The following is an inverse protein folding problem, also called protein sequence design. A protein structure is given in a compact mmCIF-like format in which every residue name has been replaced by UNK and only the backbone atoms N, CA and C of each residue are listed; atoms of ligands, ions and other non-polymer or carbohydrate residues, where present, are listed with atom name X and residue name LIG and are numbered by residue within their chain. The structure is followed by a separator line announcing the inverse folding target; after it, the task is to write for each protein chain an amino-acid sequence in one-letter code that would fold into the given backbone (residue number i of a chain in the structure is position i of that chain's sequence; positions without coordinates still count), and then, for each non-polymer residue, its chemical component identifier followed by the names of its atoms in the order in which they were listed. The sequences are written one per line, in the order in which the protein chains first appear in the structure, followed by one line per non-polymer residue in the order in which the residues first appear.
data_IF_773615647352
#
_entry.id   IF_773615647352
#
_cell.length_a   1.000
_cell.length_b   1.000
_cell.length_c   1.000
_cell.angle_alpha   90.00
_cell.angle_beta   90.00
_cell.angle_gamma   90.00
#
_symmetry.space_group_name_H-M   'P 1'
#
loop_
_entity.id
_entity.type
_entity.pdbx_description
1 polymer ?
#
# COMPACT_ATOMS: atom_id res chain seq x y z
N UNK A 1 5.32 15.38 30.85
CA UNK A 1 5.90 15.77 30.30
C UNK A 1 6.45 16.66 30.28
N UNK A 2 7.59 16.34 29.51
CA UNK A 2 9.22 17.23 29.33
C UNK A 2 8.64 18.70 28.18
N UNK A 3 8.81 19.69 28.49
CA UNK A 3 8.33 20.84 27.99
C UNK A 3 9.64 20.79 26.79
N UNK A 4 8.62 21.26 25.58
CA UNK A 4 9.48 21.96 24.08
C UNK A 4 10.98 21.74 24.25
N UNK A 5 11.25 22.83 25.22
CA UNK A 5 12.35 23.06 25.59
C UNK A 5 13.34 22.56 25.63
N UNK A 6 13.03 21.34 26.75
CA UNK A 6 14.23 20.58 27.30
C UNK A 6 14.66 19.55 25.43
N UNK A 7 14.10 19.52 25.00
CA UNK A 7 14.45 18.63 23.48
C UNK A 7 15.64 19.69 22.31
N UNK A 8 14.83 20.78 22.21
CA UNK A 8 15.73 21.80 21.89
C UNK A 8 16.95 22.31 22.60
N UNK A 9 17.18 22.49 23.88
CA UNK A 9 18.56 22.43 24.94
C UNK A 9 19.43 20.83 24.28
N UNK A 10 18.98 19.95 24.55
CA UNK A 10 19.22 18.74 24.30
C UNK A 10 19.73 18.18 22.89
N UNK A 11 19.24 19.13 21.85
CA UNK A 11 19.53 18.92 20.50
C UNK A 11 20.21 20.05 19.98
N UNK A 12 20.17 21.11 21.09
CA UNK A 12 21.19 22.15 20.58
C UNK A 12 22.85 21.68 21.06
N UNK A 13 23.07 21.00 22.69
CA UNK A 13 24.02 20.42 22.93
C UNK A 13 24.64 19.83 22.04
N UNK A 14 24.21 18.53 21.59
CA UNK A 14 24.83 17.89 20.43
C UNK A 14 25.22 18.38 19.27
N UNK A 15 24.45 19.42 18.91
CA UNK A 15 24.68 20.45 17.54
C UNK A 15 26.32 21.11 17.87
N UNK A 16 26.25 21.79 18.78
CA UNK A 16 27.27 22.24 19.28
C UNK A 16 28.84 22.02 19.78
N UNK A 17 28.61 20.46 20.15
CA UNK A 17 29.69 19.26 20.23
C UNK A 17 30.02 18.68 18.94
N UNK A 18 29.43 19.36 18.04
CA UNK A 18 29.59 18.84 16.30
C UNK A 18 30.35 19.94 15.41
N UNK A 19 30.12 21.02 15.77
CA UNK A 19 30.25 22.44 15.24
C UNK A 19 31.47 23.52 15.91
N UNK A 20 32.31 22.60 16.10
CA UNK A 20 33.30 23.34 16.89
C UNK A 20 34.29 24.49 16.56
N UNK A 21 34.10 24.70 15.50
CA UNK A 21 34.97 25.80 14.57
C UNK A 21 34.05 26.45 13.42
N UNK A 22 32.69 27.06 13.41
CA UNK A 22 31.98 27.95 12.72
C UNK A 22 30.33 28.74 13.42
N UNK A 23 31.70 30.02 14.13
CA UNK A 23 29.68 30.29 15.09
C UNK A 23 29.60 31.19 13.96
N UNK A 24 29.93 31.93 12.91
CA UNK A 24 29.55 33.15 12.55
C UNK A 24 29.77 32.50 10.97
N UNK A 25 28.77 32.80 10.25
CA UNK A 25 28.61 32.86 8.81
C UNK A 25 28.05 33.75 7.96
N UNK A 26 29.63 34.42 7.42
CA UNK A 26 29.13 35.91 6.44
C UNK A 26 28.04 35.62 5.10
N UNK A 27 26.98 35.82 5.37
CA UNK A 27 26.07 35.89 3.63
C UNK A 27 25.95 37.31 3.43
N UNK A 28 26.34 37.67 2.31
CA UNK A 28 27.13 38.51 1.39
C UNK A 28 25.96 39.78 1.40
N UNK A 29 24.56 39.19 1.48
CA UNK A 29 23.08 40.04 1.95
C UNK A 29 22.88 40.48 2.62
N UNK A 30 23.11 40.02 3.52
CA UNK A 30 22.52 39.80 5.38
C UNK A 30 23.19 40.19 6.53
N UNK A 31 24.63 40.29 6.18
CA UNK A 31 25.47 40.32 7.04
C UNK A 31 26.14 39.25 7.78
N UNK A 32 26.60 39.32 9.31
CA UNK A 32 26.71 38.10 9.88
C UNK A 32 26.25 37.40 11.07
N UNK A 33 25.94 36.29 10.46
CA UNK A 33 25.07 35.70 11.34
C UNK A 33 25.39 34.32 12.03
N UNK A 34 24.74 34.38 13.27
CA UNK A 34 25.53 32.78 14.31
C UNK A 34 24.50 31.41 14.08
N UNK A 35 25.22 30.40 13.66
CA UNK A 35 24.64 29.43 13.26
C UNK A 35 23.25 28.45 14.01
N UNK A 36 23.30 29.25 14.92
CA UNK A 36 21.83 28.94 15.67
C UNK A 36 20.40 29.90 14.83
N UNK A 37 20.84 31.43 14.75
CA UNK A 37 19.58 31.83 14.07
C UNK A 37 19.61 31.53 12.83
N UNK A 38 20.33 30.42 11.85
CA UNK A 38 19.78 29.88 10.23
C UNK A 38 18.90 28.57 10.89
N UNK A 39 19.69 27.93 11.49
CA UNK A 39 18.79 26.48 11.98
C UNK A 39 17.83 26.85 12.43
N UNK A 40 17.64 27.98 13.52
CA UNK A 40 16.33 28.02 14.42
C UNK A 40 15.54 28.51 13.18
N UNK A 41 15.63 29.35 12.09
CA UNK A 41 14.90 29.91 10.79
C UNK A 41 14.39 29.02 10.29
N UNK A 42 15.64 27.88 9.94
CA UNK A 42 14.90 27.23 9.53
C UNK A 42 14.14 25.77 9.64
N UNK A 43 14.52 25.22 10.87
CA UNK A 43 13.63 24.67 11.79
C UNK A 43 11.87 25.31 11.63
N UNK A 44 11.99 27.00 11.97
CA UNK A 44 10.76 27.11 12.17
C UNK A 44 10.35 27.07 10.27
N UNK A 45 10.26 27.17 9.72
CA UNK A 45 10.24 26.88 8.10
C UNK A 45 9.73 26.01 7.76
N UNK A 46 10.53 24.62 8.19
CA UNK A 46 10.29 23.56 8.15
C UNK A 46 8.83 23.07 9.13
N UNK A 47 8.75 23.34 10.02
CA UNK A 47 7.20 22.99 10.62
C UNK A 47 5.91 23.82 10.05
N UNK A 48 6.04 24.74 9.72
CA UNK A 48 5.27 25.99 8.48
C UNK A 48 5.08 25.28 7.63
N UNK A 49 5.53 25.01 6.91
CA UNK A 49 5.69 23.58 5.67
C UNK A 49 4.83 22.65 6.25
N UNK A 50 5.57 21.88 6.96
CA UNK A 50 4.80 20.43 7.72
C UNK A 50 3.23 20.89 7.96
N UNK A 51 3.24 21.67 8.78
CA UNK A 51 1.69 22.26 9.13
C UNK A 51 0.82 22.45 8.03
N UNK A 52 1.69 23.41 6.66
CA UNK A 52 0.64 23.66 5.91
C UNK A 52 0.50 22.74 4.88
N UNK A 53 1.59 21.30 4.45
CA UNK A 53 0.97 19.98 4.07
C UNK A 53 0.14 19.13 5.02
N UNK A 54 -0.36 19.42 5.91
CA UNK A 54 -1.16 18.92 6.70
C UNK A 54 -2.35 19.20 6.96
N UNK A 55 -2.84 20.46 6.93
CA UNK A 55 -3.57 21.19 6.38
C UNK A 55 -4.34 20.98 4.84
N UNK A 56 -3.95 21.18 3.98
CA UNK A 56 -4.38 20.44 2.25
C UNK A 56 -4.47 19.11 2.66
N UNK A 57 -3.72 18.62 2.81
CA UNK A 57 -4.51 16.87 3.39
C UNK A 57 -6.01 17.26 3.75
N UNK A 58 -6.17 17.52 4.92
CA UNK A 58 -7.24 17.72 6.04
C UNK A 58 -8.57 18.17 4.88
N UNK A 59 -8.30 19.26 4.51
CA UNK A 59 -9.03 20.15 3.36
C UNK A 59 -9.31 18.39 2.23
N UNK A 60 -8.70 17.91 1.82
CA UNK A 60 -8.96 16.63 0.69
C UNK A 60 -9.52 15.56 1.42
N UNK A 61 -9.63 15.49 2.38
CA UNK A 61 -10.56 14.36 3.30
C UNK A 61 -11.67 14.90 4.11
N UNK A 62 -12.01 16.48 4.01
CA UNK A 62 -13.28 17.31 4.09
C UNK A 62 -14.25 16.90 3.10
N UNK A 63 -13.81 17.06 1.90
CA UNK A 63 -14.29 17.31 0.61
C UNK A 63 -14.65 16.04 0.23
N UNK A 64 -13.66 14.70 0.62
CA UNK A 64 -14.01 13.21 0.22
C UNK A 64 -15.33 12.77 1.09
N UNK A 65 -15.50 13.14 2.64
CA UNK A 65 -17.03 13.21 3.56
C UNK A 65 -17.68 13.58 2.94
N UNK A 66 -17.84 15.15 2.40
CA UNK A 66 -18.87 15.88 2.12
C UNK A 66 -19.13 15.20 0.68
N UNK A 67 -18.53 14.97 0.17
CA UNK A 67 -19.38 14.03 -1.73
C UNK A 67 -19.46 12.49 -1.16
N UNK A 68 -19.29 12.04 -0.37
CA UNK A 68 -19.93 10.37 -0.07
C UNK A 68 -20.89 10.71 0.93
N UNK A 69 -21.60 11.92 1.98
CA UNK A 69 -22.37 12.20 2.35
C UNK A 69 -23.67 12.53 1.55
N UNK A 70 -23.37 13.16 0.02
CA UNK A 70 -24.36 13.93 -0.50
C UNK A 70 -24.62 12.45 -1.72
N UNK A 71 -23.46 12.09 -1.83
CA UNK A 71 -24.04 10.42 -2.08
C UNK A 71 -24.91 9.68 -1.11
N UNK A 72 -24.77 9.93 -0.43
CA UNK A 72 -25.88 9.18 0.63
C UNK A 72 -27.27 9.45 0.35
N UNK A 73 -27.24 10.80 0.98
CA UNK A 73 -28.70 11.69 0.74
C UNK A 73 -29.06 11.63 -1.12
N UNK A 74 -28.36 11.41 -1.91
CA UNK A 74 -28.82 11.38 -3.42
C UNK A 74 -29.75 9.98 -3.72
N UNK A 75 -28.94 8.86 -2.74
CA UNK A 75 -29.40 7.61 -2.97
C UNK A 75 -30.38 7.12 -2.16
N UNK A 76 -30.48 7.87 -1.10
CA UNK A 76 -31.62 8.06 0.16
C UNK A 76 -33.05 8.87 -1.07
N UNK A 77 -32.53 10.02 -1.39
CA UNK A 77 -33.77 10.53 -1.82
C UNK A 77 -34.22 9.74 -3.42
N UNK A 78 -33.53 9.36 -3.83
CA UNK A 78 -34.16 8.00 -5.02
C UNK A 78 -34.66 6.96 -4.58
N UNK A 79 -34.42 6.25 -3.51
CA UNK A 79 -35.33 5.41 -2.55
C UNK A 79 -36.50 5.73 -1.90
N UNK A 80 -36.60 7.13 -2.07
CA UNK A 80 -37.94 7.87 -1.85
C UNK A 80 -38.50 7.75 -2.55
N UNK A 81 -38.39 8.45 -3.70
CA UNK A 81 -38.92 8.33 -5.04
C UNK A 81 -39.23 7.24 -5.58
N UNK A 82 -38.41 6.19 -5.52
CA UNK A 82 -38.61 4.80 -5.77
C UNK A 82 -40.17 4.61 -4.94
N UNK A 83 -39.69 4.49 -3.67
CA UNK A 83 -41.15 3.97 -2.96
C UNK A 83 -42.69 4.73 -3.15
N UNK A 84 -42.42 6.25 -3.07
CA UNK A 84 -43.65 6.54 -3.71
C UNK A 84 -44.64 6.48 -5.57
N UNK A 85 -43.23 6.09 -6.22
CA UNK A 85 -44.05 5.72 -7.85
C UNK A 85 -44.42 4.48 -7.32
N UNK A 86 -43.46 3.25 -6.72
CA UNK A 86 -44.09 2.05 -6.56
C UNK A 86 -45.46 2.05 -5.45
N UNK A 87 -45.65 2.62 -4.68
CA UNK A 87 -47.04 3.38 -3.89
C UNK A 87 -48.53 3.11 -4.39
N UNK A 88 -48.00 4.42 -5.82
CA UNK A 88 -48.65 4.84 -7.01
C UNK A 88 -49.21 3.88 -8.14
N UNK A 89 -48.32 3.41 -8.40
CA UNK A 89 -48.54 2.34 -9.49
C UNK A 89 -49.81 1.17 -8.84
N UNK A 90 -48.76 0.94 -7.59
CA UNK A 90 -50.18 0.03 -6.33
C UNK A 90 -51.38 0.00 -6.63
N UNK A 91 -51.71 1.55 -6.08
CA UNK A 91 -52.87 2.30 -6.71
C UNK A 91 -53.87 2.00 -7.29
N UNK A 92 -52.88 2.84 -8.34
CA UNK A 92 -53.50 2.05 -9.70
C UNK A 92 -53.57 0.89 -10.57
N UNK A 93 -53.06 0.07 -10.00
CA UNK A 93 -53.04 -1.59 -10.77
C UNK A 93 -54.62 -1.92 -8.96
N UNK A 94 -54.49 -1.57 -8.26
CA UNK A 94 -55.61 -1.75 -7.17
C UNK A 94 -57.40 -1.45 -7.89
N UNK A 95 -57.01 -0.52 -8.74
CA UNK A 95 -58.08 0.07 -9.11
C UNK A 95 -58.64 -0.14 -10.78
N UNK A 96 -57.53 -0.59 -11.72
CA UNK A 96 -57.80 -1.36 -12.82
C UNK A 96 -58.32 -2.77 -12.56
N UNK A 97 -57.29 -3.66 -11.61
CA UNK A 97 -57.41 -5.21 -11.15
C UNK A 97 -59.43 -5.37 -10.88
N UNK A 98 -60.43 -3.97 -10.83
CA UNK A 98 -61.61 -4.19 -11.10
C UNK A 98 -62.69 -4.54 -12.41
N UNK A 99 -61.58 -4.20 -13.41
CA UNK A 99 -61.86 -3.86 -14.81
C UNK A 99 -61.28 -4.40 -16.16
N UNK A 100 -60.17 -5.33 -15.70
CA UNK A 100 -59.89 -6.14 -17.34
C UNK A 100 -59.46 -7.59 -16.37
N UNK A 101 -59.92 -8.63 -17.69
CA UNK A 101 -59.92 -10.22 -16.88
C UNK A 101 -58.17 -10.64 -17.74
N UNK A 102 -57.26 -10.10 -17.76
CA UNK A 102 -56.14 -10.60 -18.39
C UNK A 102 -54.79 -10.67 -16.88
N UNK A 103 -55.38 -11.57 -16.20
CA UNK A 103 -55.13 -11.92 -14.97
C UNK A 103 -53.55 -12.38 -14.62
N UNK A 104 -52.97 -12.84 -15.66
CA UNK A 104 -51.33 -13.25 -15.41
C UNK A 104 -50.25 -12.06 -15.73
N UNK A 105 -50.54 -11.41 -16.46
CA UNK A 105 -49.29 -10.00 -16.85
C UNK A 105 -49.49 -9.16 -15.63
N UNK A 106 -50.73 -8.78 -15.14
CA UNK A 106 -51.24 -8.32 -14.19
C UNK A 106 -50.91 -8.56 -12.68
N UNK A 107 -50.47 -10.37 -12.46
CA UNK A 107 -50.19 -10.64 -11.19
C UNK A 107 -48.69 -10.36 -11.25
N UNK A 108 -48.29 -10.99 -12.26
CA UNK A 108 -46.16 -10.48 -12.38
C UNK A 108 -45.87 -9.18 -12.37
N UNK A 109 -47.19 -7.75 -13.00
CA UNK A 109 -45.95 -6.68 -11.86
C UNK A 109 -46.59 -6.38 -10.76
N UNK A 110 -47.70 -6.76 -10.85
CA UNK A 110 -48.12 -6.08 -8.98
C UNK A 110 -46.70 -7.35 -8.19
N UNK A 111 -46.57 -8.52 -8.77
CA UNK A 111 -45.35 -9.09 -7.84
C UNK A 111 -43.95 -8.59 -7.58
N UNK A 112 -43.40 -8.01 -9.16
CA UNK A 112 -42.57 -6.88 -9.03
C UNK A 112 -42.70 -5.96 -8.29
N UNK A 113 -43.77 -5.21 -8.32
CA UNK A 113 -43.98 -3.99 -7.46
C UNK A 113 -43.60 -4.51 -5.90
N UNK A 114 -44.32 -5.24 -5.40
CA UNK A 114 -44.43 -5.60 -4.03
C UNK A 114 -42.96 -6.19 -3.66
N UNK A 115 -41.81 -6.50 -4.38
CA UNK A 115 -40.61 -7.40 -4.27
C UNK A 115 -39.85 -6.04 -3.93
N UNK A 116 -40.28 -4.86 -4.97
CA UNK A 116 -39.38 -3.01 -4.63
C UNK A 116 -40.32 -2.86 -3.77
N UNK A 117 -40.97 -2.42 -2.88
CA UNK A 117 -41.66 -1.83 -1.53
C UNK A 117 -41.24 -2.68 -0.73
N UNK A 118 -41.02 -4.25 -0.60
CA UNK A 118 -39.96 -5.00 0.66
C UNK A 118 -38.63 -4.12 0.59
N UNK A 119 -38.37 -4.27 -0.46
CA UNK A 119 -36.92 -3.71 -0.46
C UNK A 119 -36.34 -2.49 0.03
N UNK A 120 -36.98 -1.55 -0.27
CA UNK A 120 -37.16 -0.64 0.03
C UNK A 120 -37.41 0.40 1.59
N UNK A 121 -38.92 -0.96 2.17
CA UNK A 121 -38.89 -0.83 3.58
C UNK A 121 -38.68 -1.07 4.46
N UNK A 122 -37.08 -2.04 4.16
CA UNK A 122 -36.28 -2.43 5.15
C UNK A 122 -34.72 -1.98 5.83
N UNK A 123 -34.92 -0.72 6.12
CA UNK A 123 -33.79 0.37 6.21
C UNK A 123 -34.73 1.81 6.46
N UNK A 124 -35.16 1.55 7.48
CA UNK A 124 -35.88 3.08 8.58
C UNK A 124 -35.72 2.43 10.08
N UNK A 125 -34.92 3.65 10.42
CA UNK A 125 -34.55 3.54 12.08
C UNK A 125 -33.64 2.34 12.58
N UNK A 126 -32.34 2.29 12.97
CA UNK A 126 -31.67 2.00 14.38
C UNK A 126 -31.20 3.17 14.90
N UNK A 127 -31.18 4.02 15.79
CA UNK A 127 -30.50 4.83 16.64
C UNK A 127 -29.11 4.41 16.88
N UNK A 128 -28.38 5.15 16.48
CA UNK A 128 -26.86 5.33 16.30
C UNK A 128 -26.04 4.87 17.78
N UNK A 129 -26.68 5.29 18.63
CA UNK A 129 -26.06 4.74 20.17
C UNK A 129 -26.65 3.25 21.02
N UNK A 130 -26.64 2.55 20.47
CA UNK A 130 -26.58 0.95 21.00
C UNK A 130 -25.94 -0.19 19.96
N UNK A 131 -25.09 -0.90 20.05
CA UNK A 131 -24.57 -2.33 19.66
C UNK A 131 -24.42 -1.79 18.00
N UNK A 132 -23.32 -2.20 17.44
CA UNK A 132 -22.71 -2.84 16.22
C UNK A 132 -23.28 -4.26 16.66
N UNK A 133 -24.72 -4.36 16.02
CA UNK A 133 -25.82 -5.35 16.00
C UNK A 133 -24.42 -6.19 15.02
N UNK A 134 -23.75 -8.07 15.19
CA UNK A 134 -22.74 -8.48 14.74
C UNK A 134 -23.34 -8.77 13.47
N UNK A 135 -22.64 -8.52 12.42
CA UNK A 135 -23.39 -9.03 11.08
C UNK A 135 -23.89 -10.30 11.12
N UNK A 136 -25.15 -10.76 10.47
CA UNK A 136 -25.80 -11.89 10.27
C UNK A 136 -25.75 -12.82 9.90
N UNK A 137 -24.29 -12.52 9.14
CA UNK A 137 -23.91 -13.98 8.42
C UNK A 137 -23.38 -15.03 9.19
N UNK A 138 -23.05 -16.20 8.49
CA UNK A 138 -22.23 -17.20 9.08
C UNK A 138 -20.69 -16.37 10.06
N UNK A 139 -20.79 -16.75 11.36
CA UNK A 139 -19.97 -16.59 12.46
C UNK A 139 -18.58 -17.25 11.93
N UNK A 140 -17.80 -16.16 10.84
CA UNK A 140 -16.42 -16.87 10.37
C UNK A 140 -15.63 -16.20 11.57
N UNK A 141 -14.10 -16.79 11.49
CA UNK A 141 -13.27 -16.86 12.79
C UNK A 141 -11.70 -16.87 12.06
N UNK A 142 -11.07 -16.08 12.06
CA UNK A 142 -9.37 -16.04 11.42
C UNK A 142 -8.72 -17.39 12.21
N UNK A 143 -8.60 -18.61 12.01
CA UNK A 143 -8.03 -19.88 12.24
C UNK A 143 -6.53 -19.34 12.55
N UNK A 144 -5.85 -18.94 11.35
CA UNK A 144 -4.65 -18.85 11.45
C UNK A 144 -4.19 -17.63 10.48
N UNK A 145 -2.94 -16.41 10.05
CA UNK A 145 -2.77 -15.54 9.52
C UNK A 145 -1.47 -15.93 8.95
N UNK A 146 -1.16 -16.21 7.54
CA UNK A 146 0.04 -16.35 6.70
C UNK A 146 0.55 -15.30 5.91
N UNK A 147 2.01 -14.80 5.69
CA UNK A 147 2.84 -13.99 5.11
C UNK A 147 3.88 -14.74 4.50
N UNK A 148 4.25 -14.21 3.28
CA UNK A 148 5.32 -14.21 2.25
C UNK A 148 6.06 -13.54 2.61
N UNK A 149 7.39 -13.36 2.96
CA UNK A 149 7.95 -11.99 3.25
C UNK A 149 9.11 -12.02 2.13
N UNK A 150 9.50 -13.52 1.24
CA UNK A 150 10.41 -13.58 -0.08
C UNK A 150 9.06 -14.31 -0.44
N UNK A 151 9.04 -13.52 -1.60
CA UNK A 151 8.76 -14.60 -2.99
C UNK A 151 8.89 -15.90 -3.05
N UNK A 152 8.11 -16.95 -2.95
CA UNK A 152 8.08 -17.98 -3.37
C UNK A 152 9.02 -19.16 -1.94
N UNK A 153 9.14 -18.29 -1.46
CA UNK A 153 9.94 -18.78 0.02
C UNK A 153 8.57 -19.64 0.76
N UNK A 154 9.09 -19.99 1.90
CA UNK A 154 7.65 -20.67 2.54
C UNK A 154 7.14 -19.75 3.41
N UNK A 155 5.57 -19.33 3.68
CA UNK A 155 5.79 -18.42 4.44
C UNK A 155 5.41 -18.97 5.93
N UNK A 156 5.43 -17.56 6.68
CA UNK A 156 5.19 -17.70 8.59
C UNK A 156 4.28 -17.39 8.70
N UNK A 157 3.83 -17.92 9.83
CA UNK A 157 2.49 -17.67 10.40
C UNK A 157 2.58 -16.45 11.68
N UNK A 158 1.69 -15.19 11.79
CA UNK A 158 1.91 -14.56 12.62
C UNK A 158 0.64 -14.77 13.44
N UNK A 159 0.39 -14.20 15.03
CA UNK A 159 -0.32 -13.96 15.66
C UNK A 159 -1.37 -12.63 15.18
N UNK A 160 -0.72 -11.93 14.82
CA UNK A 160 -1.34 -10.46 13.99
C UNK A 160 -0.76 -10.08 13.13
N UNK A 161 -1.62 -9.25 12.39
CA UNK A 161 -0.46 -8.43 11.29
C UNK A 161 -1.48 -7.50 10.36
N UNK A 162 -0.91 -6.08 10.04
CA UNK A 162 -0.98 -4.97 9.28
C UNK A 162 -1.76 -4.90 8.49
N UNK A 163 -3.29 -4.74 7.97
CA UNK A 163 -3.58 -4.51 6.77
C UNK A 163 -2.87 -3.82 6.47
N UNK A 164 -2.89 -3.55 5.14
CA UNK A 164 -2.44 -2.02 4.50
C UNK A 164 -3.44 -2.13 2.82
N UNK A 165 -3.45 -0.76 1.81
CA UNK A 165 -3.92 -1.09 0.69
C UNK A 165 -3.23 -2.69 -0.25
N UNK A 166 -2.60 -2.54 0.23
CA UNK A 166 -1.35 -3.73 -0.36
C UNK A 166 -1.27 -5.43 -0.34
N UNK A 167 -1.95 -5.26 0.69
CA UNK A 167 -2.70 -7.18 1.42
C UNK A 167 -1.85 -6.53 2.85
N UNK A 168 -0.79 -8.01 3.85
CA UNK A 168 -0.29 -7.51 4.72
C UNK A 168 0.77 -7.09 5.13
N UNK A 169 0.98 -6.27 5.62
CA UNK A 169 2.40 -6.17 6.17
C UNK A 169 3.85 -6.82 5.86
N UNK A 170 5.10 -6.52 5.76
CA UNK A 170 5.59 -7.59 5.54
C UNK A 170 5.67 -8.46 4.19
N UNK A 171 4.43 -8.82 3.78
CA UNK A 171 4.16 -9.87 2.62
C UNK A 171 4.71 -9.36 1.27
N UNK A 172 5.38 -10.69 0.73
CA UNK A 172 6.32 -10.39 -0.75
C UNK A 172 7.29 -8.97 -0.88
N UNK A 173 7.92 -8.87 0.34
CA UNK A 173 8.63 -7.29 0.37
C UNK A 173 9.92 -8.05 -0.38
N UNK A 174 10.32 -9.16 -0.31
CA UNK A 174 11.54 -9.53 -1.05
C UNK A 174 11.08 -11.00 -2.07
N UNK A 175 12.47 -10.85 -2.87
CA UNK A 175 12.20 -12.36 -4.44
C UNK A 175 13.76 -12.29 -4.06
N UNK A 176 13.81 -13.33 -4.70
CA UNK A 176 14.89 -13.94 -5.34
C UNK A 176 15.10 -13.90 -6.90
N UNK A 177 16.50 -13.70 -7.16
CA UNK A 177 16.86 -13.58 -8.52
C UNK A 177 17.78 -14.55 -9.04
N UNK A 178 17.42 -15.74 -9.78
CA UNK A 178 18.63 -17.06 -10.37
C UNK A 178 19.72 -15.31 -11.27
N UNK A 179 21.21 -15.41 -11.23
CA UNK A 179 21.88 -14.53 -11.94
C UNK A 179 21.78 -15.62 -13.32
N UNK A 180 21.97 -14.90 -13.90
CA UNK A 180 22.42 -15.65 -15.58
C UNK A 180 23.85 -15.09 -15.67
N UNK A 181 24.23 -16.12 -17.11
CA UNK A 181 25.43 -15.18 -17.48
C UNK A 181 24.92 -14.06 -18.52
N UNK A 182 26.32 -13.20 -18.54
CA UNK A 182 25.69 -11.81 -18.86
C UNK A 182 25.90 -12.01 -20.65
N UNK A 183 26.13 -12.39 -20.99
CA UNK A 183 25.56 -12.86 -22.12
C UNK A 183 24.05 -13.71 -22.98
N UNK A 184 23.55 -13.77 -21.71
CA UNK A 184 22.33 -14.13 -21.92
C UNK A 184 21.23 -14.06 -22.67
N UNK A 185 20.36 -14.07 -23.74
CA UNK A 185 19.80 -13.73 -24.68
C UNK A 185 18.07 -12.85 -24.01
N UNK A 186 18.35 -13.48 -22.66
CA UNK A 186 16.93 -13.31 -21.49
C UNK A 186 16.93 -12.71 -20.30
N UNK A 187 18.60 -11.36 -20.65
CA UNK A 187 18.76 -10.90 -19.67
C UNK A 187 19.65 -11.56 -18.43
N UNK A 188 20.21 -10.68 -17.69
CA UNK A 188 21.18 -10.81 -16.48
C UNK A 188 20.24 -11.42 -15.34
N UNK A 189 19.10 -11.73 -15.27
CA UNK A 189 18.23 -11.81 -13.90
C UNK A 189 17.21 -12.85 -14.29
N UNK A 190 16.66 -13.99 -13.76
CA UNK A 190 15.70 -15.37 -13.87
C UNK A 190 15.05 -14.77 -12.39
N UNK A 191 13.53 -14.67 -12.63
CA UNK A 191 12.92 -14.59 -11.37
C UNK A 191 12.44 -16.15 -10.79
N UNK A 192 12.74 -16.06 -9.76
CA UNK A 192 12.64 -17.77 -9.13
C UNK A 192 11.41 -17.79 -8.26
N UNK A 193 10.58 -18.65 -9.39
CA UNK A 193 9.35 -19.38 -8.52
C UNK A 193 9.69 -20.76 -7.87
N UNK A 194 8.78 -21.11 -7.07
CA UNK A 194 8.70 -22.78 -6.42
C UNK A 194 8.39 -23.59 -7.64
N UNK A 195 7.71 -23.38 -8.56
CA UNK A 195 7.18 -24.41 -9.46
C UNK A 195 8.71 -24.44 -10.60
N UNK A 196 9.06 -24.12 -10.42
CA UNK A 196 10.33 -24.49 -11.35
C UNK A 196 11.66 -24.33 -10.41
N UNK A 197 11.86 -23.96 -8.99
CA UNK A 197 13.25 -24.24 -8.12
C UNK A 197 12.58 -24.86 -6.92
N UNK A 198 12.05 -26.11 -7.22
CA UNK A 198 11.53 -26.50 -5.85
C UNK A 198 12.04 -26.54 -4.55
N UNK A 199 13.56 -26.20 -5.19
CA UNK A 199 14.60 -26.10 -3.62
C UNK A 199 14.23 -25.02 -2.38
N UNK A 200 13.80 -24.38 -3.43
CA UNK A 200 13.01 -22.75 -2.92
C UNK A 200 12.26 -23.97 -0.93
N UNK A 201 11.83 -24.41 -1.58
CA UNK A 201 10.74 -25.49 -0.59
C UNK A 201 11.47 -25.03 0.88
N UNK A 202 13.16 -25.66 0.74
CA UNK A 202 13.81 -25.74 1.90
C UNK A 202 13.69 -24.86 2.73
N UNK A 203 14.01 -23.57 2.32
CA UNK A 203 14.02 -22.20 2.98
C UNK A 203 12.60 -21.92 3.71
N UNK A 204 13.10 -21.80 5.47
CA UNK A 204 11.76 -21.34 5.80
C UNK A 204 11.76 -19.92 6.64
N UNK A 205 10.80 -19.15 6.50
CA UNK A 205 11.16 -17.60 7.05
C UNK A 205 10.24 -17.62 8.74
N UNK A 206 10.86 -16.71 9.53
CA UNK A 206 10.05 -16.48 10.42
C UNK A 206 10.28 -14.78 10.91
N UNK A 207 9.35 -13.92 11.13
CA UNK A 207 9.40 -13.01 11.84
C UNK A 207 9.59 -12.38 13.64
N UNK A 208 10.22 -11.91 13.78
CA UNK A 208 10.14 -11.51 15.28
C UNK A 208 10.81 -10.14 15.17
N UNK A 209 10.64 -8.82 15.99
CA UNK A 209 10.82 -7.69 16.30
C UNK A 209 10.90 -7.31 15.36
N UNK A 210 10.59 -7.37 14.26
CA UNK A 210 11.08 -6.77 13.08
C UNK A 210 11.94 -7.04 12.47
N UNK A 211 12.55 -8.21 12.57
CA UNK A 211 13.82 -9.01 12.17
C UNK A 211 13.30 -10.31 11.20
N UNK A 212 13.56 -10.23 10.19
CA UNK A 212 13.60 -11.54 9.06
C UNK A 212 14.65 -12.62 9.59
N UNK A 213 13.87 -13.66 9.58
CA UNK A 213 14.69 -15.09 9.91
C UNK A 213 14.36 -15.83 8.92
N UNK A 214 15.49 -15.83 7.90
CA UNK A 214 15.25 -17.15 7.12
C UNK A 214 16.49 -18.70 7.23
N UNK A 215 15.62 -19.13 7.41
CA UNK A 215 16.39 -20.46 7.87
C UNK A 215 16.62 -21.84 6.54
N UNK A 216 17.35 -22.30 6.67
CA UNK A 216 17.58 -23.33 5.76
C UNK A 216 17.57 -24.74 6.00
N UNK A 217 16.60 -26.00 5.67
CA UNK A 217 16.77 -26.95 6.36
C UNK A 217 17.31 -27.92 4.74
N UNK A 218 18.28 -28.66 5.36
CA UNK A 218 18.83 -29.69 4.53
C UNK A 218 18.19 -30.79 4.09
N UNK A 219 18.22 -31.49 3.63
CA UNK A 219 17.35 -32.69 2.99
C UNK A 219 18.00 -33.67 4.61
N UNK A 220 17.55 -34.53 4.61
CA UNK A 220 18.11 -35.70 5.53
C UNK A 220 18.98 -36.94 5.22
N UNK A 221 19.18 -36.58 4.12
CA UNK A 221 20.06 -37.18 2.95
C UNK A 221 21.30 -36.93 2.75
N UNK A 222 21.61 -35.50 3.34
CA UNK A 222 23.09 -34.56 2.80
C UNK A 222 23.98 -35.17 3.84
N UNK A 223 25.12 -35.96 3.17
CA UNK A 223 26.42 -36.30 4.12
C UNK A 223 26.92 -35.37 4.61
N UNK A 224 26.75 -33.84 4.06
CA UNK A 224 27.53 -32.44 5.05
C UNK A 224 26.36 -31.83 5.96
N UNK A 225 26.88 -32.18 6.99
CA UNK A 225 26.27 -31.82 8.68
C UNK A 225 26.55 -30.30 8.20
N UNK A 226 26.01 -29.24 8.32
CA UNK A 226 26.03 -27.99 8.33
C UNK A 226 26.83 -27.98 9.75
N UNK A 227 27.75 -26.85 10.22
CA UNK A 227 28.61 -26.53 11.05
C UNK A 227 27.55 -25.94 12.79
N UNK A 228 25.89 -25.74 11.67
CA UNK A 228 24.84 -25.94 13.18
C UNK A 228 23.60 -26.49 12.17
N UNK A 229 22.66 -27.46 12.81
CA UNK A 229 21.75 -27.76 12.55
C UNK A 229 20.76 -27.03 11.05
N UNK A 230 20.27 -26.21 11.69
CA UNK A 230 19.86 -25.34 10.73
C UNK A 230 20.63 -23.77 10.66
N UNK A 231 21.62 -23.30 9.37
CA UNK A 231 21.75 -22.08 9.38
C UNK A 231 20.72 -21.05 8.96
N UNK A 232 20.92 -20.24 9.45
CA UNK A 232 19.63 -18.85 9.54
C UNK A 232 20.47 -17.47 9.10
N UNK A 233 19.48 -16.71 7.79
CA UNK A 233 20.05 -15.44 8.14
C UNK A 233 18.94 -14.36 8.41
N UNK A 234 19.83 -13.66 9.16
CA UNK A 234 18.82 -12.34 9.60
C UNK A 234 19.01 -11.24 8.42
N UNK A 235 17.45 -10.54 8.05
CA UNK A 235 17.37 -9.25 7.65
C UNK A 235 16.83 -8.00 8.94
N UNK A 236 17.41 -7.42 9.13
CA UNK A 236 16.69 -6.09 10.01
C UNK A 236 15.94 -5.41 8.77
N UNK A 237 14.42 -5.01 8.91
CA UNK A 237 13.60 -4.77 8.29
C UNK A 237 12.91 -3.12 8.65
N UNK A 238 14.26 -2.44 9.22
CA UNK A 238 14.32 -1.18 9.69
C UNK A 238 14.53 -0.73 8.71
N UNK A 239 13.83 1.10 8.27
CA UNK A 239 14.77 1.60 7.45
C UNK A 239 16.01 1.87 6.68
N UNK A 240 16.54 2.14 8.12
CA UNK A 240 18.21 1.92 7.70
C UNK A 240 19.03 1.29 7.25
N UNK A 241 18.41 -0.16 7.29
CA UNK A 241 18.78 -1.47 6.45
C UNK A 241 18.28 -1.80 5.12
N UNK A 242 17.01 -0.57 5.07
CA UNK A 242 16.28 -0.99 3.32
C UNK A 242 16.61 0.72 2.42
N UNK A 243 17.47 1.26 3.42
CA UNK A 243 18.21 2.42 2.55
C UNK A 243 19.17 2.45 1.53
N UNK A 244 19.34 3.33 1.04
CA UNK A 244 20.61 3.45 -0.02
C UNK A 244 20.95 2.12 -0.94
N UNK A 245 20.28 1.43 -1.16
CA UNK A 245 20.50 -0.16 -1.41
C UNK A 245 20.73 0.25 -3.32
N UNK A 246 21.67 -0.19 -3.79
CA UNK A 246 21.62 -0.19 -5.21
C UNK A 246 20.62 -0.77 -6.30
N UNK A 247 19.95 -0.02 -7.10
CA UNK A 247 18.65 -0.37 -7.80
C UNK A 247 18.90 -1.01 -8.97
N UNK A 248 18.31 -2.23 -8.79
CA UNK A 248 18.48 -3.10 -10.38
C UNK A 248 16.86 -3.07 -11.13
N UNK A 249 17.11 -3.32 -12.90
CA UNK A 249 16.15 -3.48 -13.62
C UNK A 249 16.03 -4.92 -13.27
N UNK A 250 14.49 -5.19 -13.65
CA UNK A 250 13.93 -6.61 -13.12
C UNK A 250 12.94 -6.60 -14.19
N UNK A 251 12.19 -8.02 -15.04
CA UNK A 251 11.00 -7.78 -15.54
C UNK A 251 10.51 -9.05 -14.63
N UNK A 252 9.16 -8.79 -13.85
CA UNK A 252 8.40 -9.42 -13.25
C UNK A 252 7.52 -9.78 -13.85
N UNK A 253 6.94 -11.09 -14.09
CA UNK A 253 5.72 -11.35 -15.09
C UNK A 253 5.42 -10.99 -16.47
N UNK A 254 6.64 -9.99 -17.13
CA UNK A 254 6.28 -9.46 -18.43
C UNK A 254 6.05 -8.01 -17.95
N UNK A 255 6.30 -7.22 -17.10
CA UNK A 255 6.03 -5.99 -15.99
C UNK A 255 7.54 -5.42 -15.86
N UNK A 256 8.36 -4.86 -16.54
CA UNK A 256 9.09 -4.10 -15.96
C UNK A 256 9.18 -3.31 -14.85
N UNK A 257 9.99 -3.29 -13.37
CA UNK A 257 9.99 -3.18 -12.46
C UNK A 257 11.33 -2.99 -11.79
N UNK A 258 11.68 -1.48 -11.50
CA UNK A 258 12.79 -1.72 -10.26
C UNK A 258 12.69 -2.28 -9.32
N UNK A 259 14.00 -2.88 -8.69
CA UNK A 259 13.94 -3.43 -7.35
C UNK A 259 15.19 -2.99 -6.95
N UNK A 260 15.91 -3.26 -5.36
CA UNK A 260 17.16 -3.33 -5.17
C UNK A 260 17.67 -4.27 -4.52
N UNK A 261 18.90 -4.63 -4.91
CA UNK A 261 20.12 -5.63 -4.80
C UNK A 261 20.29 -5.37 -2.97
N UNK A 262 19.85 -6.44 -2.08
CA UNK A 262 20.63 -6.46 -0.58
C UNK A 262 21.94 -6.38 -0.08
N UNK A 263 22.57 -6.99 -1.55
CA UNK A 263 24.03 -6.73 -1.24
C UNK A 263 24.75 -8.28 -0.88
N UNK A 264 26.61 -8.26 -1.51
CA UNK A 264 26.70 -9.58 -1.54
C UNK A 264 26.68 -10.28 -0.33
N UNK A 265 26.38 -9.87 1.11
CA UNK A 265 25.96 -10.78 2.34
C UNK A 265 25.13 -11.75 1.89
N UNK A 266 23.87 -10.78 1.69
CA UNK A 266 22.49 -12.31 1.56
C UNK A 266 22.84 -13.24 0.11
N UNK A 267 23.54 -12.12 -0.56
CA UNK A 267 23.62 -13.30 -2.13
C UNK A 267 24.36 -14.52 -1.96
N UNK A 268 25.17 -14.04 -1.12
CA UNK A 268 26.56 -15.03 -1.03
C UNK A 268 25.80 -15.99 0.01
N UNK A 269 24.94 -16.03 1.14
CA UNK A 269 24.12 -17.16 1.62
C UNK A 269 23.04 -18.10 0.99
N UNK A 270 22.36 -16.79 0.03
CA UNK A 270 21.50 -17.68 -0.63
C UNK A 270 22.16 -19.12 -1.94
N UNK A 271 23.19 -18.25 -2.45
CA UNK A 271 24.31 -18.79 -3.35
C UNK A 271 24.26 -20.08 -2.93
N UNK A 272 25.11 -19.88 -1.63
CA UNK A 272 25.92 -21.37 -1.49
C UNK A 272 25.13 -22.37 -0.56
N UNK A 273 23.52 -22.09 -0.56
CA UNK A 273 22.52 -23.28 -0.49
C UNK A 273 22.04 -23.50 -1.70
N UNK A 274 21.44 -22.73 -2.65
CA UNK A 274 20.91 -22.95 -3.86
C UNK A 274 22.11 -23.52 -4.62
N UNK A 275 23.12 -23.34 -4.35
CA UNK A 275 24.58 -24.05 -5.47
C UNK A 275 24.41 -23.06 -6.80
N UNK A 276 24.00 -22.00 -6.87
CA UNK A 276 24.35 -21.19 -8.18
C UNK A 276 23.94 -19.90 -8.02
N UNK A 277 24.81 -18.46 -9.06
CA UNK A 277 24.05 -17.20 -8.08
C UNK A 277 23.09 -17.04 -8.52
N UNK A 278 22.74 -16.85 -6.69
CA UNK A 278 21.39 -15.96 -6.56
C UNK A 278 21.21 -14.52 -6.02
N UNK A 279 20.65 -13.89 -6.23
CA UNK A 279 20.58 -12.41 -6.05
C UNK A 279 18.92 -12.22 -5.08
N UNK A 280 19.47 -11.44 -4.00
CA UNK A 280 18.14 -11.19 -3.30
C UNK A 280 17.89 -9.52 -3.27
N UNK A 281 16.21 -9.38 -3.87
CA UNK A 281 16.05 -8.04 -4.31
C UNK A 281 15.05 -7.76 -3.35
N UNK A 282 15.15 -6.48 -2.78
CA UNK A 282 14.05 -6.07 -2.30
C UNK A 282 13.34 -4.87 -3.12
N UNK A 283 12.02 -5.30 -3.29
CA UNK A 283 10.78 -4.64 -4.04
C UNK A 283 10.84 -3.46 -3.31
N UNK A 284 10.62 -2.66 -2.22
CA UNK A 284 10.53 -1.52 -2.16
C UNK A 284 9.16 -1.27 -1.96
N UNK A 285 8.92 0.47 -2.18
CA UNK A 285 7.60 0.93 -2.53
C UNK A 285 7.47 0.92 -4.15
N UNK A 286 8.22 0.08 -4.79
CA UNK A 286 8.00 -0.28 -6.41
C UNK A 286 6.85 -1.21 -6.61
N UNK A 287 6.25 -0.92 -7.96
CA UNK A 287 4.88 -1.91 -7.90
C UNK A 287 5.30 -1.64 -9.40
N UNK A 288 4.91 -3.19 -9.83
CA UNK A 288 5.08 -3.50 -11.19
C UNK A 288 3.67 -3.11 -11.83
N UNK A 289 3.09 -3.06 -13.25
CA UNK A 289 2.34 -2.74 -13.36
C UNK A 289 1.36 -4.69 -13.31
N UNK A 290 0.17 -4.76 -13.45
CA UNK A 290 -0.40 -5.79 -13.00
C UNK A 290 -1.13 -6.09 -14.67
N UNK A 291 -0.27 -6.78 -14.90
CA UNK A 291 -0.55 -7.58 -16.77
C UNK A 291 -1.73 -8.25 -16.67
N UNK A 292 -2.31 -8.51 -16.49
CA UNK A 292 -3.58 -9.40 -15.79
C UNK A 292 -4.56 -8.89 -16.37
N UNK A 293 -5.87 -9.48 -16.67
CA UNK A 293 -7.44 -8.99 -16.41
C UNK A 293 -7.39 -8.38 -14.86
N UNK A 294 -8.07 -7.67 -14.78
CA UNK A 294 -8.51 -7.30 -13.28
C UNK A 294 -10.13 -6.99 -13.78
N UNK A 295 -10.74 -7.10 -12.68
CA UNK A 295 -12.05 -7.43 -12.94
C UNK A 295 -12.67 -5.91 -13.01
N UNK A 296 -13.10 -5.67 -14.11
CA UNK A 296 -13.52 -4.15 -15.09
C UNK A 296 -12.11 -3.47 -15.39
N UNK A 297 -11.27 -3.89 -15.53
CA UNK A 297 -9.88 -2.85 -15.82
C UNK A 297 -9.18 -4.32 -17.08
N UNK A 298 -9.06 -3.95 -18.76
CA UNK A 298 -8.62 -4.78 -19.93
C UNK A 298 -7.20 -4.59 -19.28
N UNK A 299 -6.12 -6.20 -19.96
CA UNK A 299 -4.91 -6.22 -19.26
C UNK A 299 -4.13 -5.11 -19.65
N UNK A 300 -4.45 -4.06 -20.65
CA UNK A 300 -3.78 -2.77 -21.01
C UNK A 300 -3.72 -1.81 -20.37
N UNK A 301 -4.59 -2.13 -18.95
CA UNK A 301 -4.35 -0.28 -18.05
C UNK A 301 -3.33 0.25 -17.74
N UNK A 302 -2.84 0.89 -18.22
CA UNK A 302 -1.54 1.36 -17.18
C UNK A 302 -2.52 2.56 -16.58
N UNK A 303 -1.76 2.61 -15.19
CA UNK A 303 -2.58 4.05 -14.25
C UNK A 303 -2.12 5.23 -15.38
N UNK A 304 -2.50 6.82 -14.94
CA UNK A 304 -2.49 7.39 -15.77
C UNK A 304 -0.89 7.76 -14.91
N UNK A 305 0.53 8.05 -16.20
CA UNK A 305 1.22 8.49 -15.40
C UNK A 305 1.17 9.95 -15.37
N UNK A 306 1.51 10.32 -14.20
CA UNK A 306 1.16 11.88 -13.93
C UNK A 306 2.42 11.97 -14.62
N UNK A 307 2.05 13.00 -15.95
CA UNK A 307 3.21 13.56 -16.23
C UNK A 307 4.43 14.61 -15.31
N UNK A 308 5.12 14.16 -15.55
CA UNK A 308 6.16 15.35 -15.44
C UNK A 308 6.04 16.40 -15.99
N UNK A 309 5.17 17.69 -14.92
CA UNK A 309 5.11 18.82 -15.74
C UNK A 309 6.54 19.35 -16.25
N UNK A 310 6.58 19.25 -17.60
CA UNK A 310 8.10 19.69 -17.99
C UNK A 310 7.36 20.15 -19.15
N UNK A 311 7.61 21.80 -19.61
CA UNK A 311 6.91 21.97 -21.23
C UNK A 311 5.87 22.42 -21.05
N UNK A 312 5.71 23.89 -20.87
CA UNK A 312 5.01 24.55 -21.33
C UNK A 312 6.17 25.37 -22.10
N UNK A 313 5.98 25.80 -23.31
CA UNK A 313 7.10 26.61 -24.19
C UNK A 313 5.98 28.12 -24.37
N UNK A 314 6.80 29.40 -23.87
CA UNK A 314 6.74 30.71 -24.81
C UNK A 314 5.32 31.04 -25.31
N UNK A 315 4.89 32.00 -25.31
CA UNK A 315 4.92 33.56 -25.45
C UNK A 315 3.55 33.91 -25.18
N UNK A 316 3.30 35.13 -24.81
CA UNK A 316 4.17 36.77 -25.00
C UNK A 316 3.90 37.93 -24.35
N UNK A 317 4.14 39.01 -23.87
CA UNK A 317 3.90 39.86 -24.09
C UNK A 317 2.63 40.91 -23.27
N UNK A 318 2.88 41.70 -21.56
CA UNK A 318 2.11 43.16 -22.12
C UNK A 318 3.27 43.99 -20.51
N UNK A 319 4.15 44.00 -20.69
CA UNK A 319 4.51 45.09 -20.01
C UNK A 319 3.55 46.59 -20.99
N UNK A 320 2.85 47.69 -19.74
CA UNK A 320 3.81 48.68 -20.23
C UNK A 320 4.65 49.11 -18.77
N UNK A 321 6.30 49.98 -19.05
CA UNK A 321 6.63 50.92 -18.05
C UNK A 321 6.26 52.10 -19.70
N UNK A 322 5.97 53.18 -18.45
CA UNK A 322 7.50 53.90 -17.29
C UNK A 322 6.30 53.99 -15.59
#
# INVERSE_FOLDING_TARGET
MATSESFLDSLWDMVEKTTQYINIIHISILGEWSFRSIFQIGLIWYLVIKLSIRSTQLEEYRKRLQNAEAQIQRDEESRKEVAEIASDLKGILKEKSGMLENSHELASIVEKVDGISLATASKQETDISKSISSPSGPKMTISQLYIYPIKSLRGCSLPSVTLTKEGFSYDRKFMLLRVRDPNSKWGSYQNMHISEFPEMALFHTSITDSTLHITYHAPSSSPQTPVSPHPTLTIDLSPSTLSHLPEISITMHKSPMTAYDMGSTYNNWFSQYFKYPVLLAYAGPNRRLVLGNLPGKPATYTPPTRPLLQKIPLLNSLLPTP
#
